data_IF_735292329420
#
_entry.id   IF_735292329420
#
_cell.length_a   1.000
_cell.length_b   1.000
_cell.length_c   1.000
_cell.angle_alpha   90.00
_cell.angle_beta   90.00
_cell.angle_gamma   90.00
#
_symmetry.space_group_name_H-M   'P 1'
#
loop_
_entity.id
_entity.type
_entity.pdbx_description
1 polymer ?
#
# COMPACT_ATOMS: atom_id res chain seq x y z
N UNK A 1 11.88 -12.72 -41.43
CA UNK A 1 12.44 -13.53 -39.88
C UNK A 1 12.33 -15.15 -39.69
N UNK A 2 13.35 -15.48 -39.35
CA UNK A 2 13.14 -17.12 -38.92
C UNK A 2 12.41 -16.99 -37.50
N UNK A 3 11.45 -17.98 -37.42
CA UNK A 3 10.61 -18.05 -36.25
C UNK A 3 11.62 -18.47 -34.85
N UNK A 4 12.76 -18.92 -35.42
CA UNK A 4 13.53 -18.84 -34.23
C UNK A 4 13.87 -17.67 -33.49
N UNK A 5 14.66 -16.77 -35.07
CA UNK A 5 15.24 -15.25 -34.42
C UNK A 5 14.20 -14.44 -33.53
N UNK A 6 12.78 -14.44 -34.01
CA UNK A 6 11.74 -14.00 -33.60
C UNK A 6 11.76 -14.14 -31.91
N UNK A 7 11.69 -15.48 -32.04
CA UNK A 7 12.05 -16.50 -30.24
C UNK A 7 13.25 -15.89 -29.62
N UNK A 8 14.21 -15.85 -30.25
CA UNK A 8 15.67 -15.36 -29.61
C UNK A 8 15.29 -14.04 -29.08
N UNK A 9 14.67 -13.40 -29.98
CA UNK A 9 14.38 -11.87 -29.47
C UNK A 9 13.82 -11.80 -28.13
N UNK A 10 12.50 -12.34 -27.97
CA UNK A 10 11.47 -12.18 -27.45
C UNK A 10 11.79 -12.45 -26.14
N UNK A 11 12.59 -14.28 -26.08
CA UNK A 11 12.92 -14.32 -24.62
C UNK A 11 14.26 -13.81 -24.31
N UNK A 12 15.39 -12.82 -25.14
CA UNK A 12 16.27 -12.02 -24.83
C UNK A 12 15.64 -11.07 -24.03
N UNK A 13 14.38 -10.54 -24.31
CA UNK A 13 13.90 -9.26 -23.46
C UNK A 13 13.43 -9.90 -22.54
N UNK A 14 12.48 -10.76 -22.38
CA UNK A 14 12.06 -11.55 -21.15
C UNK A 14 13.16 -11.93 -20.22
N UNK A 15 14.21 -12.31 -20.31
CA UNK A 15 15.01 -12.28 -19.77
C UNK A 15 15.60 -11.58 -18.68
N UNK A 16 15.62 -10.41 -20.05
CA UNK A 16 16.26 -8.68 -19.35
C UNK A 16 15.58 -8.07 -18.46
N UNK A 17 13.84 -8.28 -18.78
CA UNK A 17 13.00 -7.93 -17.93
C UNK A 17 12.65 -9.06 -16.64
N UNK A 18 12.91 -9.82 -16.35
CA UNK A 18 13.02 -10.63 -15.43
C UNK A 18 14.36 -10.11 -14.52
N UNK A 19 15.49 -10.27 -14.91
CA UNK A 19 16.36 -9.86 -14.00
C UNK A 19 16.27 -8.17 -13.68
N UNK A 20 15.98 -7.11 -14.41
CA UNK A 20 15.50 -6.11 -14.43
C UNK A 20 14.35 -5.83 -13.16
N UNK A 21 12.93 -6.99 -13.00
CA UNK A 21 12.30 -7.01 -11.88
C UNK A 21 12.77 -7.46 -10.54
N UNK A 22 13.80 -8.38 -10.86
CA UNK A 22 14.63 -9.07 -9.84
C UNK A 22 15.60 -7.97 -9.17
N UNK A 23 15.83 -6.92 -9.56
CA UNK A 23 16.58 -6.15 -8.95
C UNK A 23 15.94 -4.95 -8.47
N UNK A 24 15.14 -4.60 -9.32
CA UNK A 24 13.96 -3.76 -8.52
C UNK A 24 13.55 -3.91 -7.15
N UNK A 25 12.95 -5.42 -7.14
CA UNK A 25 12.36 -5.88 -5.84
C UNK A 25 13.27 -5.93 -4.58
N UNK A 26 14.83 -6.48 -4.87
CA UNK A 26 15.54 -6.29 -4.16
C UNK A 26 16.26 -4.88 -3.44
N UNK A 27 16.49 -3.81 -4.61
CA UNK A 27 16.96 -2.51 -3.89
C UNK A 27 15.84 -1.41 -3.93
N UNK A 28 14.55 -1.38 -3.89
CA UNK A 28 13.56 -0.54 -4.36
C UNK A 28 12.11 -1.03 -3.33
N UNK A 29 11.87 -2.18 -3.70
CA UNK A 29 10.74 -2.56 -2.75
C UNK A 29 10.98 -3.32 -1.30
N UNK A 30 12.13 -4.40 -0.92
CA UNK A 30 12.23 -4.57 0.37
C UNK A 30 13.43 -4.63 1.21
N UNK A 31 13.56 -3.28 0.61
CA UNK A 31 15.10 -2.44 1.56
C UNK A 31 14.95 -2.55 2.79
N UNK A 32 14.10 -2.62 3.44
CA UNK A 32 13.77 -2.91 5.09
C UNK A 32 13.26 -4.07 5.67
N UNK A 33 13.19 -5.14 5.15
CA UNK A 33 11.99 -6.58 5.36
C UNK A 33 12.83 -7.60 6.25
N UNK A 34 13.31 -8.02 6.97
CA UNK A 34 14.19 -9.07 7.08
C UNK A 34 13.64 -10.60 6.71
N UNK A 35 12.67 -10.99 6.29
CA UNK A 35 12.42 -11.83 5.99
C UNK A 35 12.23 -11.91 4.43
N UNK A 36 13.40 -12.59 3.75
CA UNK A 36 13.40 -12.91 2.02
C UNK A 36 12.64 -14.55 2.17
N UNK A 37 11.70 -14.06 1.40
CA UNK A 37 11.05 -15.33 1.16
C UNK A 37 11.25 -15.22 -0.80
N UNK A 38 12.35 -16.09 -1.07
CA UNK A 38 12.40 -16.47 -2.56
C UNK A 38 11.62 -16.59 -3.46
N UNK A 39 10.09 -17.09 -2.78
CA UNK A 39 9.22 -17.50 -3.64
C UNK A 39 8.13 -16.15 -4.14
N UNK A 40 8.13 -15.60 -3.34
CA UNK A 40 7.66 -13.99 -3.56
C UNK A 40 8.52 -13.39 -4.39
N UNK A 41 9.66 -13.15 -4.31
CA UNK A 41 10.74 -13.30 -5.22
C UNK A 41 10.48 -13.29 -6.67
N UNK A 42 10.36 -14.38 -6.91
CA UNK A 42 9.97 -14.89 -8.23
C UNK A 42 8.78 -15.10 -8.37
N UNK A 43 8.37 -15.23 -8.15
CA UNK A 43 6.73 -14.99 -8.20
C UNK A 43 6.61 -13.37 -9.13
N UNK A 44 6.74 -11.91 -8.23
CA UNK A 44 6.74 -10.57 -8.34
C UNK A 44 7.51 -10.98 -9.73
N UNK A 45 9.12 -11.29 -9.78
CA UNK A 45 9.59 -11.71 -11.17
C UNK A 45 9.16 -11.44 -12.39
N UNK A 46 8.71 -12.92 -12.26
CA UNK A 46 8.05 -13.40 -13.90
C UNK A 46 6.76 -12.70 -14.09
N UNK A 47 5.96 -12.23 -13.02
CA UNK A 47 4.54 -11.53 -13.16
C UNK A 47 5.09 -10.15 -14.04
N UNK A 48 5.73 -9.39 -13.56
CA UNK A 48 6.46 -8.06 -13.78
C UNK A 48 7.32 -8.63 -15.26
N UNK A 49 8.07 -9.21 -15.37
CA UNK A 49 8.59 -9.90 -17.07
C UNK A 49 7.75 -10.54 -17.75
N UNK A 50 6.89 -10.95 -17.54
CA UNK A 50 5.70 -11.23 -18.86
C UNK A 50 4.55 -10.05 -19.03
N UNK A 51 4.23 -9.17 -18.17
CA UNK A 51 3.52 -8.11 -18.07
C UNK A 51 4.32 -6.99 -19.05
N UNK A 52 5.53 -7.12 -18.74
CA UNK A 52 6.33 -6.22 -19.55
C UNK A 52 6.58 -6.82 -21.12
N UNK A 53 6.43 -8.28 -21.17
CA UNK A 53 6.64 -8.50 -22.79
C UNK A 53 5.36 -8.57 -22.64
N UNK A 54 3.84 -8.47 -22.63
CA UNK A 54 2.88 -8.37 -22.98
C UNK A 54 3.16 -6.47 -23.94
N UNK A 55 3.65 -5.89 -23.03
CA UNK A 55 3.99 -4.38 -23.72
C UNK A 55 4.81 -4.30 -24.65
N UNK A 56 5.84 -4.44 -24.54
CA UNK A 56 6.79 -5.12 -25.83
C UNK A 56 6.41 -5.29 -27.02
N UNK A 57 5.29 -6.74 -26.65
CA UNK A 57 4.45 -7.16 -28.32
C UNK A 57 3.44 -5.82 -28.89
N UNK A 58 3.21 -5.49 -27.97
CA UNK A 58 2.46 -3.82 -28.14
C UNK A 58 2.76 -3.14 -28.91
N UNK A 59 4.34 -2.97 -28.41
CA UNK A 59 5.31 -1.98 -29.40
C UNK A 59 5.41 -2.36 -30.54
N UNK A 60 5.79 -3.48 -30.68
CA UNK A 60 6.01 -4.33 -31.93
C UNK A 60 5.19 -4.75 -33.07
N UNK A 61 3.60 -4.56 -32.42
CA UNK A 61 3.01 -4.39 -33.12
C UNK A 61 2.83 -3.18 -34.06
N UNK A 62 3.03 -2.05 -33.32
CA UNK A 62 2.71 -0.65 -33.54
C UNK A 62 3.51 -0.14 -34.41
N UNK A 63 5.42 -1.25 -34.11
CA UNK A 63 6.01 -0.63 -35.50
C UNK A 63 5.94 -1.70 -36.35
N UNK A 64 5.44 -2.22 -36.29
CA UNK A 64 5.93 -3.27 -37.52
C UNK A 64 6.86 -4.66 -37.21
N UNK A 65 7.24 -4.18 -36.21
CA UNK A 65 8.68 -5.10 -35.89
C UNK A 65 7.92 -6.67 -35.86
N UNK A 66 8.85 -7.93 -35.97
CA UNK A 66 9.00 -9.11 -35.85
C UNK A 66 7.58 -9.97 -37.04
N UNK A 67 7.50 -10.98 -37.27
CA UNK A 67 6.64 -11.59 -38.07
C UNK A 67 5.24 -12.11 -37.28
N UNK A 68 3.84 -11.32 -38.26
CA UNK A 68 2.87 -11.32 -37.32
C UNK A 68 2.09 -13.03 -36.72
N UNK A 69 2.82 -13.86 -37.62
CA UNK A 69 2.35 -15.13 -37.01
C UNK A 69 3.62 -15.71 -35.63
N UNK A 70 4.14 -15.19 -35.55
CA UNK A 70 5.37 -15.29 -34.37
C UNK A 70 4.83 -14.54 -33.02
N UNK A 71 4.48 -13.24 -33.62
CA UNK A 71 4.14 -11.91 -32.57
C UNK A 71 2.53 -12.74 -31.90
N UNK A 72 1.80 -13.50 -33.05
CA UNK A 72 0.57 -14.28 -32.57
C UNK A 72 0.84 -15.21 -31.63
N UNK A 73 1.85 -15.89 -31.75
CA UNK A 73 2.09 -17.37 -30.78
C UNK A 73 2.75 -16.79 -29.67
N UNK A 74 3.52 -15.84 -29.49
CA UNK A 74 4.09 -15.46 -28.69
C UNK A 74 2.94 -14.47 -27.28
N UNK A 75 2.04 -13.88 -28.16
CA UNK A 75 0.90 -13.08 -27.51
C UNK A 75 0.19 -14.18 -26.70
N UNK A 76 -0.21 -15.21 -27.02
CA UNK A 76 -1.17 -15.99 -26.83
C UNK A 76 -0.67 -16.99 -25.90
N UNK A 77 0.78 -17.32 -25.76
CA UNK A 77 1.63 -18.02 -24.88
C UNK A 77 1.33 -16.86 -23.60
N UNK A 78 2.07 -15.71 -23.60
CA UNK A 78 2.16 -14.74 -22.24
C UNK A 78 1.02 -14.72 -22.01
N UNK A 79 0.07 -14.27 -22.90
CA UNK A 79 -1.54 -14.40 -22.22
C UNK A 79 -1.99 -15.61 -21.49
N UNK A 80 -1.12 -16.44 -21.84
CA UNK A 80 -2.10 -18.05 -20.93
C UNK A 80 -1.06 -18.10 -19.88
N UNK A 81 0.50 -17.55 -20.01
CA UNK A 81 1.14 -17.64 -18.82
C UNK A 81 0.74 -16.51 -17.86
N UNK A 82 0.47 -15.62 -17.90
CA UNK A 82 -0.10 -14.19 -16.90
C UNK A 82 -1.70 -14.59 -16.56
N UNK A 83 -2.27 -15.44 -17.25
CA UNK A 83 -3.88 -15.84 -16.58
C UNK A 83 -3.48 -16.89 -15.68
N UNK A 84 -2.77 -18.07 -15.97
CA UNK A 84 -2.51 -18.76 -14.52
C UNK A 84 -1.52 -18.18 -13.59
N UNK A 85 -0.60 -17.20 -13.79
CA UNK A 85 0.06 -16.78 -12.81
C UNK A 85 -1.11 -15.97 -11.93
N UNK A 86 -2.21 -15.08 -12.31
CA UNK A 86 -2.53 -13.90 -11.93
C UNK A 86 -4.30 -14.68 -11.25
N UNK A 87 -4.22 -15.96 -11.32
CA UNK A 87 -5.56 -16.38 -11.30
C UNK A 87 -5.31 -17.28 -10.24
N UNK A 88 -4.43 -18.08 -10.57
CA UNK A 88 -3.61 -19.54 -10.09
C UNK A 88 -2.92 -19.40 -8.73
N UNK A 89 -1.74 -18.75 -9.04
CA UNK A 89 -0.24 -19.05 -8.33
C UNK A 89 -0.73 -17.74 -7.78
N UNK A 90 -1.27 -16.38 -7.60
CA UNK A 90 -1.08 -15.20 -6.90
C UNK A 90 -2.23 -15.51 -5.73
N UNK A 91 -2.96 -15.97 -5.79
CA UNK A 91 -3.77 -16.01 -4.97
C UNK A 91 -3.62 -17.35 -3.99
N UNK A 92 -3.13 -18.32 -4.61
CA UNK A 92 -2.79 -19.23 -3.79
C UNK A 92 -1.81 -19.24 -2.59
N UNK A 93 -0.51 -18.48 -3.05
CA UNK A 93 0.69 -18.31 -2.19
C UNK A 93 -0.22 -16.80 -1.11
N UNK A 94 -0.84 -16.10 -1.87
CA UNK A 94 -1.52 -14.96 -0.83
C UNK A 94 -2.38 -15.98 0.35
N UNK A 95 -2.96 -16.73 0.32
CA UNK A 95 -4.02 -17.79 0.84
C UNK A 95 -2.67 -18.15 1.73
N UNK A 96 -1.92 -19.10 1.56
CA UNK A 96 -1.08 -19.67 2.65
C UNK A 96 -0.07 -19.16 3.29
N UNK A 97 0.20 -17.61 3.01
CA UNK A 97 0.86 -16.79 3.66
C UNK A 97 0.08 -15.88 4.11
N UNK A 98 -1.08 -15.92 4.49
CA UNK A 98 -1.90 -15.40 5.44
C UNK A 98 -2.53 -16.70 6.56
N UNK A 99 -2.69 -18.05 6.31
CA UNK A 99 -2.90 -18.48 7.06
C UNK A 99 -1.46 -19.21 7.71
N UNK A 100 -0.56 -19.07 7.01
CA UNK A 100 0.80 -19.09 7.97
C UNK A 100 1.30 -18.09 8.81
N UNK A 101 0.29 -17.16 9.29
CA UNK A 101 0.96 -15.88 9.98
C UNK A 101 0.10 -16.65 11.00
N UNK A 102 -1.45 -17.24 11.27
CA UNK A 102 -1.88 -18.14 11.67
C UNK A 102 -1.12 -18.68 12.82
N UNK A 103 -0.95 -18.75 13.83
CA UNK A 103 0.04 -19.93 14.89
C UNK A 103 -1.04 -21.37 15.03
N UNK A 104 -2.28 -20.84 15.71
CA UNK A 104 -3.56 -21.85 15.49
C UNK A 104 -3.60 -22.83 14.53
N UNK A 105 -3.20 -22.29 12.80
CA UNK A 105 -3.87 -23.44 11.99
C UNK A 105 -2.04 -24.25 11.17
N UNK A 106 -0.87 -23.66 11.79
CA UNK A 106 0.14 -24.31 11.75
C UNK A 106 0.39 -25.46 11.08
N UNK A 107 -0.47 -26.28 11.92
CA UNK A 107 -0.41 -27.71 11.44
C UNK A 107 -1.15 -28.53 10.20
N UNK A 108 -1.89 -27.91 9.82
CA UNK A 108 -2.54 -28.05 9.15
C UNK A 108 -3.09 -27.09 7.89
N UNK A 109 -1.75 -26.11 7.41
CA UNK A 109 -1.56 -24.75 6.76
C UNK A 109 -2.12 -24.96 5.20
N UNK A 110 -1.67 -26.27 4.53
CA UNK A 110 -2.08 -26.11 3.30
C UNK A 110 -3.40 -26.75 2.61
N UNK A 111 -4.39 -27.22 3.83
CA UNK A 111 -5.66 -27.57 3.54
C UNK A 111 -6.46 -26.19 3.74
N UNK A 112 -6.04 -25.18 4.82
CA UNK A 112 -6.77 -24.15 5.05
C UNK A 112 -6.32 -23.04 4.04
N UNK A 113 -4.92 -23.14 3.45
CA UNK A 113 -4.60 -22.26 1.74
C UNK A 113 -5.52 -22.81 0.84
N UNK A 114 -5.64 -24.34 0.86
CA UNK A 114 -6.44 -24.55 -0.65
C UNK A 114 -7.94 -24.24 0.11
N UNK A 115 -8.74 -24.36 1.03
CA UNK A 115 -9.91 -23.68 1.08
C UNK A 115 -9.93 -22.21 1.02
N UNK A 116 -8.95 -21.61 1.49
CA UNK A 116 -9.35 -20.02 0.89
C UNK A 116 -9.28 -20.04 -0.83
N UNK A 117 -8.38 -20.45 -1.36
CA UNK A 117 -8.16 -20.79 -2.63
C UNK A 117 -9.31 -20.89 -3.03
N UNK A 118 -9.91 -22.29 -3.00
CA UNK A 118 -11.41 -22.44 -3.31
C UNK A 118 -12.43 -21.34 -3.19
N UNK A 119 -11.93 -20.59 -2.22
CA UNK A 119 -13.36 -19.39 -1.81
C UNK A 119 -12.93 -18.83 -2.57
N UNK A 120 -11.87 -18.17 -3.08
CA UNK A 120 -11.63 -16.93 -4.31
C UNK A 120 -11.74 -17.04 -5.32
N UNK A 121 -11.74 -18.96 -5.67
CA UNK A 121 -12.40 -19.51 -7.05
C UNK A 121 -13.53 -18.72 -7.36
N UNK A 122 -14.58 -19.60 -6.14
CA UNK A 122 -16.05 -19.46 -5.93
C UNK A 122 -15.97 -17.93 -6.25
N UNK A 123 -15.62 -16.94 -5.73
CA UNK A 123 -15.80 -15.43 -5.55
C UNK A 123 -15.93 -15.13 -6.84
N UNK A 124 -14.40 -15.33 -7.43
CA UNK A 124 -13.60 -14.90 -9.09
C UNK A 124 -14.81 -15.27 -10.31
N UNK A 125 -15.11 -16.46 -9.97
CA UNK A 125 -16.04 -17.26 -11.07
C UNK A 125 -17.72 -16.06 -10.69
N UNK A 126 -18.02 -16.29 -9.86
CA UNK A 126 -19.42 -15.31 -9.54
C UNK A 126 -19.28 -13.96 -9.96
N UNK A 127 -18.19 -13.27 -9.75
CA UNK A 127 -17.73 -12.29 -9.89
C UNK A 127 -18.23 -11.31 -11.36
N UNK A 128 -18.27 -12.55 -12.34
CA UNK A 128 -18.22 -12.34 -13.95
C UNK A 128 -19.43 -12.84 -14.50
N UNK A 129 -20.09 -13.18 -13.85
CA UNK A 129 -21.60 -13.69 -13.84
C UNK A 129 -22.50 -12.36 -14.47
N UNK A 130 -22.57 -10.68 -13.72
CA UNK A 130 -23.37 -10.20 -14.45
C UNK A 130 -22.83 -9.24 -15.77
N UNK A 131 -22.17 -10.40 -16.03
CA UNK A 131 -21.21 -8.98 -17.27
C UNK A 131 -21.71 -9.97 -18.31
N UNK A 132 -22.59 -9.54 -19.45
CA UNK A 132 -23.48 -10.17 -20.44
C UNK A 132 -22.17 -10.16 -22.03
N UNK A 133 -20.95 -10.92 -21.62
CA UNK A 133 -20.16 -11.70 -22.40
C UNK A 133 -19.74 -12.56 -23.39
N UNK A 134 -20.89 -13.43 -22.59
CA UNK A 134 -20.77 -15.01 -22.41
C UNK A 134 -21.52 -15.56 -24.07
N UNK A 135 -20.80 -15.59 -24.84
CA UNK A 135 -21.18 -16.26 -25.87
C UNK A 135 -21.73 -17.68 -25.62
N UNK A 136 -22.79 -18.11 -25.35
CA UNK A 136 -22.96 -19.49 -25.05
C UNK A 136 -22.22 -20.62 -25.83
N UNK A 137 -21.07 -20.19 -26.62
CA UNK A 137 -20.61 -21.11 -27.70
C UNK A 137 -18.97 -21.46 -27.33
N UNK A 138 -18.43 -20.76 -26.19
CA UNK A 138 -17.31 -21.07 -25.66
C UNK A 138 -17.38 -21.84 -24.04
N UNK A 139 -16.52 -23.03 -24.15
CA UNK A 139 -16.53 -23.81 -22.62
C UNK A 139 -16.33 -23.18 -21.39
N UNK A 140 -16.84 -23.14 -20.90
CA UNK A 140 -16.40 -22.71 -19.26
C UNK A 140 -14.69 -22.12 -18.43
N UNK A 141 -13.95 -22.83 -19.55
CA UNK A 141 -12.19 -22.18 -19.31
C UNK A 141 -12.16 -21.58 -20.58
N UNK A 142 -12.68 -21.13 -21.14
CA UNK A 142 -12.07 -20.15 -22.43
C UNK A 142 -11.45 -19.27 -21.96
N UNK A 143 -10.38 -18.99 -22.69
CA UNK A 143 -9.46 -17.61 -22.28
C UNK A 143 -9.86 -16.39 -22.60
N UNK A 144 -11.06 -16.35 -23.38
CA UNK A 144 -12.12 -14.93 -23.90
C UNK A 144 -12.43 -14.81 -22.62
N UNK A 145 -13.11 -15.91 -21.59
CA UNK A 145 -14.04 -15.23 -20.25
C UNK A 145 -13.03 -14.88 -19.34
N UNK A 146 -12.05 -15.73 -19.14
CA UNK A 146 -11.09 -15.46 -18.28
C UNK A 146 -9.90 -14.10 -18.48
N UNK A 147 -9.71 -14.04 -19.61
CA UNK A 147 -9.56 -12.20 -20.04
C UNK A 147 -10.71 -10.97 -20.03
N UNK A 148 -11.87 -11.48 -20.20
CA UNK A 148 -13.23 -10.68 -19.35
C UNK A 148 -13.01 -10.40 -18.01
N UNK A 149 -12.96 -11.36 -17.43
CA UNK A 149 -13.49 -11.41 -16.09
C UNK A 149 -12.24 -10.54 -15.03
N UNK A 150 -10.82 -10.56 -15.21
CA UNK A 150 -9.65 -10.08 -15.26
C UNK A 150 -9.84 -9.15 -15.52
N UNK A 151 -9.92 -8.42 -16.84
CA UNK A 151 -10.24 -7.36 -17.27
C UNK A 151 -11.03 -6.11 -16.29
N UNK A 152 -12.30 -6.63 -16.45
CA UNK A 152 -13.27 -5.68 -15.31
C UNK A 152 -12.85 -6.19 -13.85
N UNK A 153 -11.89 -6.50 -13.02
CA UNK A 153 -11.30 -6.27 -12.22
C UNK A 153 -10.23 -5.46 -12.12
N UNK A 154 -9.32 -5.63 -13.38
CA UNK A 154 -8.35 -4.56 -13.90
C UNK A 154 -8.81 -3.03 -14.10
N UNK A 155 -9.81 -2.97 -14.87
CA UNK A 155 -10.80 -1.82 -14.85
C UNK A 155 -11.07 -1.11 -13.39
N UNK A 156 -11.24 -2.16 -12.54
CA UNK A 156 -12.42 -1.19 -11.28
C UNK A 156 -11.08 -1.25 -10.12
N UNK A 157 -10.19 -1.97 -10.12
CA UNK A 157 -8.32 -1.40 -9.92
C UNK A 157 -8.29 -0.54 -10.41
N UNK A 158 -7.87 0.34 -11.57
CA UNK A 158 -7.36 1.12 -12.10
C UNK A 158 -7.84 2.51 -11.94
N UNK A 159 -9.59 1.80 -11.87
CA UNK A 159 -10.49 3.28 -11.50
C UNK A 159 -10.45 3.98 -9.91
N UNK A 160 -10.27 2.53 -8.78
CA UNK A 160 -9.73 3.13 -7.72
C UNK A 160 -8.72 3.49 -7.37
N UNK A 161 -7.28 3.09 -8.17
CA UNK A 161 -6.07 3.13 -8.21
C UNK A 161 -6.14 5.20 -8.93
N UNK A 162 -6.86 5.55 -9.93
CA UNK A 162 -6.64 6.63 -10.55
C UNK A 162 -7.70 7.66 -9.54
N UNK A 163 -8.83 7.27 -8.75
CA UNK A 163 -9.47 7.91 -7.48
C UNK A 163 -8.68 7.68 -6.16
N UNK A 164 -7.52 7.35 -5.99
CA UNK A 164 -6.59 7.42 -4.99
C UNK A 164 -5.74 8.60 -5.31
N UNK A 165 -4.82 8.45 -5.99
CA UNK A 165 -3.90 9.28 -7.18
C UNK A 165 -4.75 10.70 -7.18
N UNK A 166 -6.11 10.99 -7.49
CA UNK A 166 -6.58 12.06 -7.38
C UNK A 166 -6.94 12.98 -6.03
N UNK A 167 -6.81 12.04 -5.25
CA UNK A 167 -6.86 12.58 -3.40
C UNK A 167 -5.58 13.05 -2.99
N UNK A 168 -4.80 11.64 -3.23
CA UNK A 168 -3.76 11.42 -2.54
C UNK A 168 -2.35 13.01 -3.49
N UNK A 169 -2.38 13.31 -4.56
CA UNK A 169 -1.47 13.53 -4.97
C UNK A 169 -1.70 15.51 -4.75
N UNK A 170 -2.90 15.96 -4.29
CA UNK A 170 -3.12 17.20 -4.03
C UNK A 170 -2.37 17.50 -2.11
N UNK A 171 -3.67 16.20 -1.94
CA UNK A 171 -2.82 16.23 -0.45
C UNK A 171 -1.56 16.29 0.24
N UNK A 172 -0.90 15.54 -0.95
CA UNK A 172 0.86 15.27 -0.51
C UNK A 172 1.63 16.42 -0.94
N UNK A 173 1.34 17.35 -2.39
CA UNK A 173 2.43 17.99 -2.79
C UNK A 173 1.54 19.38 -3.27
N UNK A 174 -0.30 19.64 -2.69
CA UNK A 174 -0.27 21.15 -2.41
C UNK A 174 0.12 21.86 -1.28
N UNK A 175 0.61 23.04 -1.32
CA UNK A 175 1.10 23.87 0.07
C UNK A 175 -0.38 24.31 0.40
N UNK A 176 -1.27 24.30 0.09
CA UNK A 176 -2.69 25.18 0.59
C UNK A 176 -3.21 23.83 1.98
N UNK A 177 -2.89 22.44 1.15
CA UNK A 177 -3.24 21.72 2.21
C UNK A 177 -1.91 21.49 3.51
N UNK A 178 -0.93 21.94 3.22
CA UNK A 178 0.27 21.89 4.57
C UNK A 178 -0.53 22.57 5.89
N UNK A 179 -0.63 22.20 7.16
CA UNK A 179 -0.75 22.27 8.03
C UNK A 179 0.28 23.65 8.12
N UNK A 180 0.20 25.06 8.88
CA UNK A 180 0.89 25.69 9.13
C UNK A 180 1.68 25.30 10.36
N UNK A 181 3.15 25.21 10.62
CA UNK A 181 3.90 24.65 11.92
C UNK A 181 4.59 25.31 12.00
N UNK A 182 4.75 26.32 13.02
CA UNK A 182 5.72 27.13 13.70
C UNK A 182 6.57 26.59 14.63
N UNK A 183 7.68 26.68 14.26
CA UNK A 183 9.06 26.50 15.31
C UNK A 183 8.59 26.13 16.84
N UNK A 184 7.80 27.61 17.52
CA UNK A 184 7.04 27.55 18.67
C UNK A 184 6.28 26.35 19.14
N UNK A 185 5.56 26.05 18.27
CA UNK A 185 4.60 25.44 18.25
C UNK A 185 5.32 23.36 18.72
N UNK A 186 6.43 23.30 17.92
CA UNK A 186 7.00 22.11 17.73
C UNK A 186 8.19 22.16 19.36
N UNK A 187 8.33 22.95 19.67
CA UNK A 187 9.17 23.24 20.86
C UNK A 187 8.19 23.46 22.29
N UNK A 188 6.84 23.70 22.17
CA UNK A 188 6.25 23.42 23.33
C UNK A 188 5.06 22.54 23.48
N UNK A 189 5.37 21.63 22.74
CA UNK A 189 4.75 20.18 22.23
C UNK A 189 6.34 19.46 23.41
N UNK A 190 7.68 19.27 22.54
CA UNK A 190 8.50 18.67 22.87
C UNK A 190 8.82 18.90 24.68
N UNK A 191 8.80 20.04 24.60
CA UNK A 191 8.47 20.85 26.47
C UNK A 191 7.59 19.80 27.57
N UNK A 192 6.22 19.71 26.63
CA UNK A 192 4.99 19.15 26.99
C UNK A 192 5.58 17.87 27.26
N UNK A 193 6.38 17.11 26.30
CA UNK A 193 6.31 15.35 26.01
C UNK A 193 7.52 15.44 27.31
N UNK A 194 8.83 16.13 27.15
CA UNK A 194 9.26 16.08 28.51
C UNK A 194 8.96 16.07 29.73
N UNK A 195 8.43 16.95 30.12
CA UNK A 195 7.38 17.10 31.30
C UNK A 195 6.63 15.80 31.58
N UNK A 196 5.82 15.45 30.89
CA UNK A 196 5.11 13.99 30.47
C UNK A 196 5.95 12.79 30.75
N UNK A 197 7.53 12.98 30.46
CA UNK A 197 8.50 12.11 30.89
C UNK A 197 9.19 12.05 32.46
N UNK A 198 9.06 13.12 32.42
CA UNK A 198 9.45 13.74 33.77
C UNK A 198 8.68 12.88 34.85
N UNK A 199 7.18 13.30 34.99
CA UNK A 199 5.99 13.14 35.68
C UNK A 199 6.19 11.25 35.88
N UNK A 200 6.30 10.56 34.50
CA UNK A 200 6.39 9.41 34.51
C UNK A 200 7.61 8.33 35.27
N UNK A 201 8.96 8.73 35.26
CA UNK A 201 9.94 8.72 35.88
C UNK A 201 10.09 8.95 37.09
N UNK A 202 9.25 10.16 37.74
CA UNK A 202 9.19 10.08 38.99
C UNK A 202 7.85 9.50 39.92
N UNK A 203 6.63 9.23 39.02
CA UNK A 203 6.15 8.18 39.79
C UNK A 203 6.51 7.18 39.60
N UNK A 204 7.30 6.47 38.39
CA UNK A 204 7.75 4.96 38.71
C UNK A 204 8.62 4.90 39.71
N UNK A 205 10.18 5.88 39.75
CA UNK A 205 11.08 5.66 41.21
C UNK A 205 9.90 5.95 42.60
N UNK A 206 8.55 6.62 42.69
CA UNK A 206 7.87 6.71 44.04
C UNK A 206 7.36 4.81 44.01
N UNK A 207 6.77 4.10 42.65
CA UNK A 207 6.45 2.87 43.01
C UNK A 207 7.36 1.87 43.21
N UNK A 208 9.10 2.37 43.07
CA UNK A 208 9.72 1.51 43.46
C UNK A 208 10.82 1.66 44.76
N UNK A 209 10.50 3.20 45.25
CA UNK A 209 10.76 3.60 46.76
C UNK A 209 9.95 2.53 47.24
N UNK A 210 8.40 2.51 47.28
CA UNK A 210 7.36 1.92 48.10
C UNK A 210 7.68 0.47 48.32
N UNK A 211 7.74 -0.09 46.78
CA UNK A 211 8.02 -1.27 47.03
C UNK A 211 9.26 -2.14 47.69
N UNK A 212 10.17 -1.62 47.56
CA UNK A 212 11.33 -1.58 48.44
C UNK A 212 11.29 -1.61 50.12
N UNK A 213 10.24 -0.48 50.67
CA UNK A 213 10.00 0.02 51.88
C UNK A 213 9.33 -1.24 52.06
N UNK A 214 8.26 -1.77 51.54
CA UNK A 214 7.30 -2.86 51.86
C UNK A 214 7.97 -3.91 51.98
N UNK A 215 9.37 -4.40 51.69
CA UNK A 215 9.88 -5.78 51.52
C UNK A 215 10.55 -5.54 52.32
N UNK A 216 11.44 -4.46 52.99
CA UNK A 216 12.39 -3.82 53.82
C UNK A 216 11.27 -4.61 55.38
N UNK A 217 10.12 -3.59 55.51
CA UNK A 217 9.06 -4.17 56.15
C UNK A 217 8.66 -5.75 56.64
N UNK A 218 8.67 -6.28 55.35
CA UNK A 218 8.64 -7.72 55.74
C UNK A 218 9.60 -8.46 55.96
N UNK A 219 10.81 -8.44 55.91
CA UNK A 219 12.17 -8.74 56.93
C UNK A 219 11.83 -8.12 58.28
N UNK A 220 11.91 -7.19 58.71
CA UNK A 220 11.47 -6.32 60.27
C UNK A 220 10.19 -7.20 60.84
N UNK A 221 9.33 -7.33 60.34
CA UNK A 221 8.03 -8.45 60.84
C UNK A 221 8.04 -9.54 61.38
N UNK A 222 9.28 -10.25 60.26
CA UNK A 222 9.33 -11.92 60.31
C UNK A 222 10.26 -11.66 62.16
N UNK A 223 10.55 -10.93 62.20
CA UNK A 223 11.53 -11.21 63.45
C UNK A 223 10.82 -10.56 64.94
N UNK A 224 9.52 -10.03 64.82
CA UNK A 224 8.66 -9.26 65.64
C UNK A 224 7.58 -9.74 65.94
N UNK A 225 7.36 -11.37 66.28
CA UNK A 225 5.98 -12.15 66.27
C UNK A 225 5.27 -11.58 67.66
N UNK A 226 4.70 -10.33 67.43
CA UNK A 226 3.92 -9.78 69.10
C UNK A 226 2.14 -9.52 68.32
N UNK A 227 1.10 -9.96 69.18
CA UNK A 227 -0.36 -9.63 68.49
C UNK A 227 -0.84 -8.63 68.58
N UNK A 228 0.00 -7.65 69.04
CA UNK A 228 -0.03 -5.95 68.23
C UNK A 228 0.45 -5.66 67.25
N UNK A 229 1.17 -6.37 66.74
CA UNK A 229 1.31 -6.29 65.79
C UNK A 229 0.84 -6.40 64.04
N UNK A 230 0.18 -7.72 64.61
CA UNK A 230 -0.85 -8.18 63.23
C UNK A 230 -1.93 -7.02 63.03
N UNK A 231 -2.41 -6.70 64.17
CA UNK A 231 -3.88 -5.50 63.68
C UNK A 231 -3.11 -4.47 63.34
N UNK A 232 -2.01 -3.55 63.03
CA UNK A 232 -1.52 -3.13 62.65
C UNK A 232 -0.67 -2.90 61.04
N UNK A 233 -0.64 -4.07 61.17
CA UNK A 233 -0.10 -4.64 59.63
C UNK A 233 -1.80 -4.51 58.50
N UNK A 234 -2.48 -5.14 59.14
CA UNK A 234 -3.79 -5.22 58.48
C UNK A 234 -3.90 -4.42 57.65
N UNK A 235 -4.32 -2.96 58.32
CA UNK A 235 -5.15 -2.06 58.25
C UNK A 235 -4.00 -1.39 57.27
N UNK A 236 -2.18 -1.17 57.13
CA UNK A 236 -1.73 -0.57 56.94
C UNK A 236 -1.29 -1.16 55.52
N UNK A 237 -1.09 -2.70 55.28
CA UNK A 237 -0.63 -2.97 53.91
C UNK A 237 -1.67 -2.98 52.66
N UNK A 238 -3.26 -2.98 53.47
CA UNK A 238 -4.17 -2.84 52.50
C UNK A 238 -4.48 -1.84 51.79
N UNK A 239 -4.17 -0.68 52.18
CA UNK A 239 -4.23 1.14 51.61
C UNK A 239 -3.09 1.38 51.17
N UNK A 240 -1.85 0.81 51.23
CA UNK A 240 -0.62 0.71 50.08
C UNK A 240 -0.80 -0.52 49.48
N UNK A 241 -1.40 -1.12 49.20
CA UNK A 241 -1.60 -1.48 47.63
C UNK A 241 -2.45 -1.10 47.13
N UNK A 242 -3.65 -0.75 47.45
CA UNK A 242 -4.42 0.52 46.41
C UNK A 242 -4.04 1.55 46.00
N UNK A 243 -3.26 2.05 47.21
CA UNK A 243 -2.33 3.16 46.30
C UNK A 243 -1.24 3.09 45.53
N UNK A 244 -0.67 2.02 45.74
CA UNK A 244 0.00 1.40 44.60
C UNK A 244 -0.27 1.17 43.22
N UNK A 245 -1.86 0.64 42.92
CA UNK A 245 -2.10 0.09 42.03
C UNK A 245 -2.50 1.71 41.64
N UNK A 246 -3.28 2.29 41.88
CA UNK A 246 -3.90 3.40 41.56
C UNK A 246 -2.93 4.42 40.60
N UNK A 247 -1.33 4.34 41.73
CA UNK A 247 -0.12 5.30 41.27
C UNK A 247 -0.02 4.25 39.69
N UNK A 248 0.04 3.16 39.88
CA UNK A 248 0.12 2.08 38.61
C UNK A 248 -0.42 2.24 37.34
N UNK A 249 -1.90 3.00 37.58
CA UNK A 249 -2.88 3.13 36.44
C UNK A 249 -2.43 4.75 36.18
N UNK A 250 -2.15 5.71 37.14
CA UNK A 250 -1.73 6.96 36.88
C UNK A 250 -0.61 6.63 35.50
N UNK A 251 0.25 5.81 36.26
CA UNK A 251 1.67 5.76 35.52
C UNK A 251 1.26 4.77 33.72
N UNK A 252 0.22 4.19 33.43
CA UNK A 252 0.10 3.64 32.46
C UNK A 252 -0.70 4.45 31.65
N UNK A 253 -1.50 5.89 32.11
CA UNK A 253 -2.31 6.99 31.62
C UNK A 253 -1.28 7.62 30.95
N UNK A 254 -0.47 7.95 31.45
CA UNK A 254 0.50 8.57 31.27
C UNK A 254 1.66 8.13 30.44
N UNK A 255 1.69 7.49 30.29
CA UNK A 255 2.71 6.26 29.26
C UNK A 255 1.90 6.71 28.05
N UNK A 256 0.54 6.30 27.55
CA UNK A 256 -0.26 6.48 26.45
C UNK A 256 -0.37 7.69 26.69
N UNK A 257 -0.50 8.39 26.77
CA UNK A 257 -0.25 10.16 26.93
C UNK A 257 0.93 10.72 26.09
N UNK A 258 2.07 9.90 27.01
CA UNK A 258 3.70 10.62 26.00
C UNK A 258 3.49 9.94 24.96
N UNK A 259 3.53 8.53 24.43
CA UNK A 259 2.61 7.76 23.42
C UNK A 259 2.51 8.90 22.45
N UNK A 260 1.23 9.57 22.48
CA UNK A 260 -0.02 10.14 21.63
C UNK A 260 1.46 11.60 21.56
N UNK A 261 1.80 12.16 22.56
CA UNK A 261 2.51 13.42 22.74
C UNK A 261 3.20 13.23 21.76
N UNK A 262 4.43 12.30 21.89
CA UNK A 262 5.59 11.53 20.91
C UNK A 262 5.25 11.88 19.69
N UNK A 263 4.10 10.73 19.14
CA UNK A 263 3.66 11.00 17.95
C UNK A 263 3.53 12.14 16.54
N UNK A 264 2.55 12.66 17.60
CA UNK A 264 2.20 14.29 17.30
C UNK A 264 3.35 15.23 17.32
N UNK A 265 4.36 14.86 17.93
CA UNK A 265 5.91 15.96 17.84
C UNK A 265 6.71 15.21 16.48
N UNK A 266 6.57 13.98 16.29
CA UNK A 266 6.97 13.68 14.89
C UNK A 266 6.45 13.89 13.62
N UNK A 267 4.84 13.91 14.09
CA UNK A 267 4.09 14.40 12.67
C UNK A 267 4.47 15.97 12.33
N UNK A 268 4.72 16.59 13.58
CA UNK A 268 4.91 17.95 13.12
C UNK A 268 6.38 18.39 13.02
N UNK A 269 7.49 17.51 12.91
CA UNK A 269 8.81 17.58 12.58
C UNK A 269 8.44 17.01 11.39
N UNK A 270 7.58 16.17 11.14
CA UNK A 270 7.63 15.57 9.42
C UNK A 270 6.81 16.57 8.35
N UNK A 271 5.97 17.22 9.38
CA UNK A 271 5.42 18.64 8.24
C UNK A 271 6.26 19.67 8.53
N UNK A 272 7.18 20.28 8.89
CA UNK A 272 7.57 21.05 9.12
C UNK A 272 9.07 20.41 8.20
N UNK A 273 9.21 19.53 8.04
CA UNK A 273 10.82 18.88 6.92
C UNK A 273 9.29 19.20 5.47
N UNK A 274 8.56 18.98 5.21
CA UNK A 274 7.80 19.19 4.01
C UNK A 274 7.16 20.80 4.10
N UNK A 275 6.74 21.84 4.72
CA UNK A 275 7.05 22.99 5.01
C UNK A 275 8.65 23.47 4.13
N UNK A 276 9.85 22.76 4.38
CA UNK A 276 11.02 23.31 3.98
C UNK A 276 11.02 22.77 2.97
N UNK A 277 11.15 21.69 2.62
CA UNK A 277 10.93 20.99 1.49
C UNK A 277 9.96 21.95 0.08
N UNK A 278 8.81 22.62 0.88
CA UNK A 278 7.71 23.41 -0.65
C UNK A 278 8.51 24.17 -0.71
N UNK A 279 9.59 25.07 -0.04
CA UNK A 279 10.13 26.10 -0.38
C UNK A 279 11.08 26.37 -1.48
N UNK A 280 12.09 24.67 -1.60
CA UNK A 280 12.95 24.70 -2.40
C UNK A 280 12.45 24.20 -3.75
N UNK A 281 13.58 25.08 -5.21
CA UNK A 281 12.87 24.88 -5.94
C UNK A 281 11.83 23.84 -6.79
N UNK A 282 12.65 22.25 -6.25
CA UNK A 282 11.79 21.09 -6.70
C UNK A 282 10.47 21.03 -5.73
N UNK A 283 10.09 21.74 -4.58
CA UNK A 283 8.99 21.75 -4.13
C UNK A 283 8.08 22.70 -4.83
N UNK A 284 8.45 23.62 -5.12
CA UNK A 284 7.66 24.26 -5.96
C UNK A 284 7.25 24.08 -7.30
N UNK A 285 7.80 23.46 -8.11
CA UNK A 285 7.63 22.25 -8.93
C UNK A 285 6.48 21.36 -8.62
N UNK A 286 7.23 20.66 -7.49
CA UNK A 286 6.17 19.49 -7.37
C UNK A 286 4.66 20.37 -6.90
N UNK A 287 4.32 21.53 -6.38
CA UNK A 287 3.43 22.04 -5.76
C UNK A 287 2.75 22.57 -7.14
N UNK A 288 2.96 23.17 -8.03
CA UNK A 288 2.27 23.60 -9.14
C UNK A 288 2.12 22.87 -10.45
N UNK A 289 2.63 21.20 -10.16
CA UNK A 289 2.43 20.11 -10.87
C UNK A 289 1.28 19.46 -10.14
N UNK A 290 1.24 19.87 -8.47
CA UNK A 290 -0.19 19.27 -7.79
C UNK A 290 -1.71 20.15 -8.12
N UNK A 291 -1.03 21.84 -8.29
CA UNK A 291 -2.35 22.19 -8.73
C UNK A 291 -3.25 21.50 -10.38
N UNK A 292 -2.04 21.35 -11.35
CA UNK A 292 -2.58 21.02 -12.38
C UNK A 292 -3.12 20.00 -12.09
N UNK A 293 -2.51 19.03 -11.54
CA UNK A 293 -3.24 17.83 -11.46
C UNK A 293 -4.34 17.31 -10.85
N UNK A 294 -4.21 18.53 -9.28
CA UNK A 294 -5.85 18.68 -8.87
C UNK A 294 -6.86 19.28 -10.15
N UNK A 295 -7.14 19.96 -10.71
CA UNK A 295 -7.55 20.53 -11.97
C UNK A 295 -8.00 19.82 -12.58
N UNK A 296 -6.98 18.64 -13.30
CA UNK A 296 -7.27 17.40 -14.12
C UNK A 296 -8.19 16.95 -13.20
N UNK A 297 -7.85 16.35 -12.33
CA UNK A 297 -8.73 15.39 -11.57
C UNK A 297 -10.29 15.71 -10.88
N UNK A 298 -10.26 17.04 -11.08
CA UNK A 298 -11.97 17.56 -10.67
C UNK A 298 -12.29 17.65 -12.32
N UNK A 299 -11.33 17.83 -12.91
CA UNK A 299 -12.55 18.21 -14.32
C UNK A 299 -12.40 16.31 -15.09
N UNK A 300 -11.64 15.62 -14.60
CA UNK A 300 -11.75 14.31 -15.04
C UNK A 300 -13.53 13.42 -14.22
N UNK A 301 -13.27 13.64 -12.84
CA UNK A 301 -14.66 13.33 -12.35
C UNK A 301 -15.75 13.98 -12.71
N UNK A 302 -15.71 15.34 -12.97
CA UNK A 302 -16.53 16.42 -13.73
C UNK A 302 -17.55 15.76 -15.08
N UNK A 303 -16.36 15.10 -15.65
CA UNK A 303 -16.83 14.53 -16.86
C UNK A 303 -17.36 13.19 -16.65
N UNK A 304 -16.49 12.75 -16.02
CA UNK A 304 -17.02 10.96 -15.74
C UNK A 304 -18.68 11.17 -15.44
N UNK A 305 -19.13 11.86 -14.28
CA UNK A 305 -20.39 12.58 -13.94
C UNK A 305 -21.60 12.46 -15.28
N UNK A 306 -20.97 13.45 -15.92
CA UNK A 306 -21.36 13.97 -17.01
C UNK A 306 -21.42 12.69 -17.93
N UNK A 307 -20.86 12.04 -18.17
CA UNK A 307 -20.56 10.68 -18.96
C UNK A 307 -21.92 9.69 -18.33
N UNK A 308 -21.89 9.51 -16.94
CA UNK A 308 -22.78 8.91 -16.40
C UNK A 308 -24.14 8.86 -16.56
N UNK A 309 -23.97 10.44 -16.16
CA UNK A 309 -25.92 11.01 -15.85
C UNK A 309 -26.37 11.36 -17.25
N UNK A 310 -25.51 11.81 -18.32
CA UNK A 310 -26.32 11.96 -19.79
C UNK A 310 -26.18 10.58 -20.85
N UNK A 311 -25.55 9.76 -20.15
CA UNK A 311 -25.36 8.34 -20.78
C UNK A 311 -24.21 8.48 -22.27
N UNK A 312 -23.68 9.57 -22.40
CA UNK A 312 -22.54 9.73 -23.22
C UNK A 312 -21.81 8.75 -23.78
N UNK A 313 -21.93 7.65 -23.92
CA UNK A 313 -21.29 6.62 -24.02
C UNK A 313 -20.10 6.88 -25.51
N UNK A 314 -18.87 6.80 -25.22
CA UNK A 314 -18.39 6.38 -26.84
C UNK A 314 -17.85 8.04 -27.42
N UNK A 315 -17.60 8.79 -26.69
CA UNK A 315 -16.96 10.23 -27.54
C UNK A 315 -15.52 10.20 -26.91
N UNK A 316 -14.44 10.72 -27.79
CA UNK A 316 -13.43 10.46 -27.41
C UNK A 316 -12.76 11.23 -26.25
N UNK A 317 -11.60 10.49 -25.76
CA UNK A 317 -10.79 10.83 -23.97
C UNK A 317 -10.22 12.21 -24.89
N UNK A 318 -10.13 12.94 -23.42
CA UNK A 318 -10.20 14.52 -23.42
C UNK A 318 -8.65 14.82 -23.90
N UNK A 319 -7.72 13.78 -23.41
CA UNK A 319 -6.59 14.03 -23.76
C UNK A 319 -6.49 13.91 -25.81
N UNK A 320 -6.73 13.48 -26.19
CA UNK A 320 -6.96 13.16 -28.05
C UNK A 320 -7.70 14.36 -28.24
N UNK A 321 -8.52 14.80 -27.53
CA UNK A 321 -9.28 15.93 -28.14
C UNK A 321 -8.92 17.18 -27.79
N UNK A 322 -7.96 17.27 -27.01
CA UNK A 322 -7.09 18.30 -26.62
C UNK A 322 -5.83 18.67 -27.52
N UNK A 323 -5.59 17.49 -27.84
CA UNK A 323 -4.30 17.11 -28.70
C UNK A 323 -5.19 17.85 -30.40
N UNK A 324 -6.15 17.13 -30.73
CA UNK A 324 -6.92 17.52 -32.23
C UNK A 324 -7.01 19.20 -31.90
N UNK A 325 -7.37 19.47 -30.71
CA UNK A 325 -7.81 21.44 -30.74
C UNK A 325 -6.12 21.78 -30.88
N UNK A 326 -5.14 21.89 -30.45
CA UNK A 326 -3.77 22.40 -30.56
C UNK A 326 -3.27 22.22 -31.59
N UNK A 327 -3.49 20.82 -32.25
CA UNK A 327 -3.10 20.55 -33.94
C UNK A 327 -3.46 21.59 -35.06
N UNK A 328 -5.35 21.54 -35.00
CA UNK A 328 -5.83 22.38 -35.86
C UNK A 328 -5.68 23.89 -35.52
N UNK A 329 -4.95 24.40 -34.41
CA UNK A 329 -4.93 25.57 -34.02
C UNK A 329 -3.47 26.03 -34.47
N UNK A 330 -2.26 25.26 -34.17
CA UNK A 330 -1.32 25.35 -34.67
C UNK A 330 -1.10 25.31 -36.09
N UNK A 331 -1.53 25.05 -37.39
CA UNK A 331 -1.79 24.86 -38.45
C UNK A 331 -1.00 23.45 -39.19
N UNK A 332 0.28 22.98 -37.88
CA UNK A 332 1.28 21.65 -38.50
C UNK A 332 0.40 20.18 -39.08
N UNK A 333 1.36 20.20 -40.14
CA UNK A 333 0.96 18.74 -40.74
C UNK A 333 1.10 17.31 -38.90
N UNK A 334 0.92 17.71 -38.39
CA UNK A 334 1.64 16.69 -36.85
C UNK A 334 0.32 15.41 -37.16
N UNK A 335 0.92 14.21 -37.20
CA UNK A 335 0.26 13.13 -37.06
C UNK A 335 -0.20 13.13 -35.68
N UNK A 336 -1.73 13.72 -35.51
CA UNK A 336 -2.02 13.63 -34.21
C UNK A 336 -2.94 12.14 -34.19
N UNK A 337 -2.75 11.40 -34.75
CA UNK A 337 -3.64 10.05 -34.07
C UNK A 337 -2.27 9.24 -33.78
N UNK A 338 -1.43 9.14 -34.40
CA UNK A 338 -0.07 8.49 -34.05
C UNK A 338 0.69 9.20 -32.60
N UNK A 339 0.47 10.61 -32.45
CA UNK A 339 1.74 11.08 -31.76
C UNK A 339 0.09 10.79 -30.31
N UNK A 340 -0.50 11.35 -30.31
CA UNK A 340 -1.86 11.20 -29.14
C UNK A 340 -2.00 10.36 -28.63
N UNK A 341 -1.93 8.83 -29.29
CA UNK A 341 -1.72 7.36 -29.18
C UNK A 341 -0.44 7.48 -27.71
N UNK A 342 0.50 7.78 -28.21
CA UNK A 342 1.64 7.46 -27.69
C UNK A 342 2.22 8.23 -26.50
N UNK A 343 1.68 9.78 -26.52
CA UNK A 343 1.56 10.34 -25.31
C UNK A 343 0.19 9.89 -24.30
N UNK A 344 -1.01 9.82 -24.59
CA UNK A 344 -2.03 9.21 -23.90
C UNK A 344 -0.88 7.62 -23.06
N UNK A 345 -0.46 7.11 -23.87
CA UNK A 345 0.06 5.80 -23.44
C UNK A 345 1.21 5.93 -22.41
N UNK A 346 1.99 6.93 -22.47
CA UNK A 346 3.11 7.23 -21.42
C UNK A 346 2.36 8.13 -20.13
N UNK A 347 1.61 8.84 -20.79
CA UNK A 347 1.00 9.08 -19.38
C UNK A 347 0.18 8.74 -18.86
N UNK A 348 -0.84 7.26 -19.18
CA UNK A 348 -1.52 6.56 -18.28
C UNK A 348 -0.33 5.77 -17.78
N UNK A 349 1.22 5.61 -18.26
CA UNK A 349 2.14 4.69 -17.64
C UNK A 349 2.61 5.58 -16.42
N UNK A 350 2.74 6.72 -16.23
CA UNK A 350 2.98 7.52 -15.45
C UNK A 350 2.45 7.81 -14.12
N UNK A 351 0.89 7.91 -14.34
CA UNK A 351 0.02 7.66 -13.84
C UNK A 351 -0.43 6.39 -13.27
N UNK A 352 -0.22 5.25 -13.80
CA UNK A 352 -0.32 3.89 -13.19
C UNK A 352 1.06 3.84 -12.31
N UNK A 353 2.24 4.45 -12.76
CA UNK A 353 3.35 4.17 -12.04
C UNK A 353 3.70 5.06 -10.60
N UNK A 354 3.13 5.87 -10.60
CA UNK A 354 2.78 7.33 -9.48
C UNK A 354 2.02 6.40 -8.31
N UNK A 355 0.78 6.38 -8.69
CA UNK A 355 -0.66 5.82 -8.21
C UNK A 355 -0.44 4.77 -7.33
N UNK A 356 0.07 3.91 -8.01
CA UNK A 356 0.84 2.56 -7.17
C UNK A 356 1.46 2.71 -6.12
N UNK A 357 2.66 3.22 -6.63
CA UNK A 357 3.74 3.44 -5.43
C UNK A 357 3.06 4.23 -4.14
N UNK A 358 2.20 5.41 -4.49
CA UNK A 358 1.19 6.12 -3.15
C UNK A 358 0.42 5.09 -2.64
N UNK A 359 -0.07 4.47 -2.99
CA UNK A 359 -1.46 3.14 -2.36
C UNK A 359 -0.11 2.13 -2.14
N UNK A 360 0.29 1.73 -2.41
CA UNK A 360 1.57 1.21 -1.52
C UNK A 360 1.96 1.08 -0.05
N UNK A 361 2.46 2.30 -0.19
CA UNK A 361 3.30 3.63 0.86
C UNK A 361 1.87 3.19 1.83
N UNK A 362 1.10 3.90 1.69
CA UNK A 362 -0.08 4.29 2.46
C UNK A 362 -0.49 2.55 2.91
N UNK A 363 -0.73 1.78 1.78
CA UNK A 363 -1.28 0.11 2.79
C UNK A 363 -0.16 -0.04 3.23
N UNK A 364 1.05 -0.03 3.26
CA UNK A 364 2.28 -0.76 4.29
C UNK A 364 2.00 0.05 5.69
N UNK A 365 1.91 1.44 5.81
CA UNK A 365 1.61 2.30 6.83
C UNK A 365 0.19 1.49 7.27
N UNK A 366 -0.86 1.13 6.34
CA UNK A 366 -2.06 0.78 7.21
C UNK A 366 -1.67 -0.62 8.20
N UNK A 367 -1.03 -1.51 7.40
CA UNK A 367 -0.60 -2.92 8.05
C UNK A 367 0.34 -2.68 9.06
N UNK A 368 1.44 -1.38 9.25
CA UNK A 368 2.20 -1.70 9.95
C UNK A 368 1.52 -1.23 11.60
N UNK A 369 0.84 -0.14 11.59
CA UNK A 369 -0.35 0.64 12.15
C UNK A 369 -1.22 -0.82 12.84
N UNK A 370 -1.93 -1.78 12.07
CA UNK A 370 -2.98 -2.82 12.12
C UNK A 370 -1.91 -3.59 12.64
N UNK A 371 -0.85 -4.02 12.76
CA UNK A 371 -0.02 -5.45 13.45
C UNK A 371 0.63 -4.44 14.95
N UNK A 372 0.87 -3.34 14.59
CA UNK A 372 0.59 -2.68 15.85
C UNK A 372 0.01 -2.83 17.40
N UNK A 373 -1.60 -2.65 16.80
CA UNK A 373 -3.13 -2.57 17.58
C UNK A 373 -2.94 -4.40 18.03
N UNK A 374 -2.83 -5.09 16.91
CA UNK A 374 -2.83 -6.29 17.04
C UNK A 374 -1.53 -6.96 18.60
N UNK A 375 -0.51 -6.52 18.25
CA UNK A 375 0.19 -6.68 19.57
C UNK A 375 -0.13 -6.36 20.50
N UNK A 376 -0.90 -4.81 20.95
CA UNK A 376 -1.23 -4.81 21.75
C UNK A 376 -2.89 -5.41 22.43
N UNK A 377 -3.19 -6.04 21.63
CA UNK A 377 -4.66 -6.63 22.11
C UNK A 377 -3.77 -7.75 22.61
N UNK A 378 -3.10 -8.91 22.08
CA UNK A 378 -2.36 -9.89 22.36
C UNK A 378 -1.24 -9.87 23.64
N UNK A 379 -1.02 -8.70 24.36
CA UNK A 379 -0.65 -8.71 25.77
C UNK A 379 -1.43 -7.92 26.84
N UNK A 380 -2.18 -8.90 27.56
CA UNK A 380 -2.50 -8.06 28.56
C UNK A 380 -1.54 -7.74 29.36
#
# INVERSE_FOLDING_TARGET
MSFLVDSVIMVTSQVLFFGFGWLFFMRQLFKDYEVRQYVVQVVFSVTFAFSCTMFELIIFEILGALSSSSRYFHWKLNLYVILLVLIFVVPFYIGYFVVSNIRLLQRQRLLFACMVWFTFMYFFWKLGDPFPILSPKHGILSIEQLISRVGVIGVTLMALLSGFGAVNCPYTYMSYFLRNVTVSDILALERRLLQTMDMIVSKKKRIAMTRRQMYQRGEDQNKQTGFWGMIKSVTSTQTSSENLALIQQEVDALEELSRQLFLETVDLQATKERIEYSKTFQGKYFNFLGYFFSIYCVWKIFMATINIVFDRVGKTDPVTRGIEITVNYLGIQFDVKFWSQHISFILVGIIIVTSIRGLLITLTKVQFSSTHQLISFTFP
#
